data_IF_991299080466
#
_entry.id   IF_991299080466
#
_cell.length_a   1.000
_cell.length_b   1.000
_cell.length_c   1.000
_cell.angle_alpha   90.00
_cell.angle_beta   90.00
_cell.angle_gamma   90.00
#
_symmetry.space_group_name_H-M   'P 1'
#
loop_
_entity.id
_entity.type
_entity.pdbx_description
1 polymer ?
#
# COMPACT_ATOMS: atom_id res chain seq x y z
N UNK A 1 -12.24 -26.29 -20.11
CA UNK A 1 -11.82 -26.64 -19.69
C UNK A 1 -11.81 -26.41 -18.28
N UNK A 2 -12.89 -27.07 -17.09
CA UNK A 2 -12.87 -26.48 -16.00
C UNK A 2 -11.86 -26.48 -15.22
N UNK A 3 -11.07 -25.53 -14.58
CA UNK A 3 -9.63 -25.74 -13.90
C UNK A 3 -10.17 -26.09 -12.30
N UNK A 4 -9.59 -27.06 -12.13
CA UNK A 4 -9.82 -27.98 -10.56
C UNK A 4 -9.39 -26.65 -9.90
N UNK A 5 -10.07 -26.65 -8.81
CA UNK A 5 -10.36 -25.81 -7.45
C UNK A 5 -9.35 -27.07 -6.76
N UNK A 6 -8.45 -26.80 -6.58
CA UNK A 6 -7.45 -27.33 -5.16
C UNK A 6 -8.11 -26.76 -4.04
N UNK A 7 -9.19 -27.56 -3.28
CA UNK A 7 -9.99 -27.38 -1.83
C UNK A 7 -8.35 -27.91 -1.11
N UNK A 8 -8.22 -26.82 -0.45
CA UNK A 8 -7.39 -26.60 1.09
C UNK A 8 -5.89 -25.62 0.82
N UNK A 9 -6.23 -24.73 0.08
CA UNK A 9 -4.82 -23.48 0.64
C UNK A 9 -5.35 -23.13 1.45
N UNK A 10 -5.01 -22.52 2.02
CA UNK A 10 -4.95 -21.90 3.35
C UNK A 10 -5.30 -20.48 3.15
N UNK A 11 -6.01 -19.68 3.47
CA UNK A 11 -6.39 -18.43 3.17
C UNK A 11 -5.94 -17.11 3.60
N UNK A 12 -5.36 -16.52 2.47
CA UNK A 12 -4.46 -15.92 2.60
C UNK A 12 -5.24 -14.31 2.31
N UNK A 13 -4.12 -13.36 3.24
CA UNK A 13 -4.26 -11.62 3.31
C UNK A 13 -3.00 -11.21 2.30
N UNK A 14 -2.75 -10.59 1.39
CA UNK A 14 -1.88 -9.76 1.44
C UNK A 14 -1.88 -8.13 1.27
N UNK A 15 -1.60 -6.87 1.81
CA UNK A 15 -1.42 -6.06 1.74
C UNK A 15 -0.39 -5.08 0.50
N UNK A 16 -1.19 -4.19 -0.11
CA UNK A 16 -0.37 -3.20 -1.23
C UNK A 16 0.17 -2.28 -1.30
N UNK A 17 1.34 -1.74 -0.26
CA UNK A 17 1.42 -0.79 0.13
C UNK A 17 2.18 0.44 -0.79
N UNK A 18 2.39 1.85 -0.28
CA UNK A 18 3.26 2.63 -1.61
C UNK A 18 2.98 4.00 -1.50
N UNK A 19 3.31 4.88 -2.02
CA UNK A 19 3.19 6.56 -1.70
C UNK A 19 1.60 6.86 -2.48
N UNK A 20 1.30 7.96 -2.45
CA UNK A 20 0.31 8.62 -2.79
C UNK A 20 0.57 8.61 -4.46
N UNK A 21 -0.31 8.21 -5.17
CA UNK A 21 -0.29 7.78 -6.98
C UNK A 21 0.61 6.80 -7.35
N UNK A 22 1.06 5.90 -6.43
CA UNK A 22 1.75 4.91 -7.24
C UNK A 22 0.99 3.50 -7.91
N UNK A 23 -0.32 3.57 -7.60
CA UNK A 23 -1.22 2.78 -8.50
C UNK A 23 -1.62 1.56 -7.63
N UNK A 24 -1.57 1.65 -5.90
CA UNK A 24 -1.96 0.62 -5.20
C UNK A 24 -3.47 0.09 -5.77
N UNK A 25 -4.73 0.90 -5.76
CA UNK A 25 -5.70 0.91 -5.95
C UNK A 25 -5.72 -0.30 -7.78
N UNK A 26 -5.23 0.55 -7.99
CA UNK A 26 -5.39 0.16 -9.77
C UNK A 26 -4.59 -1.92 -9.92
N UNK A 27 -3.30 -1.64 -8.96
CA UNK A 27 -2.77 -3.23 -8.81
C UNK A 27 -4.14 -4.36 -8.04
N UNK A 28 -4.60 -3.58 -6.96
CA UNK A 28 -5.25 -4.63 -5.96
C UNK A 28 -6.34 -4.87 -7.15
N UNK A 29 -7.17 -4.02 -8.22
CA UNK A 29 -7.94 -3.88 -8.89
C UNK A 29 -7.43 -5.34 -9.94
N UNK A 30 -6.52 -5.65 -10.38
CA UNK A 30 -5.94 -6.48 -11.17
C UNK A 30 -5.52 -7.71 -10.36
N UNK A 31 -4.77 -7.56 -9.21
CA UNK A 31 -5.02 -8.80 -8.57
C UNK A 31 -5.76 -9.62 -8.60
N UNK A 32 -6.84 -8.51 -7.83
CA UNK A 32 -8.00 -9.40 -7.39
C UNK A 32 -9.02 -10.35 -8.70
N UNK A 33 -8.94 -9.74 -9.71
CA UNK A 33 -9.15 -10.44 -11.25
C UNK A 33 -8.38 -11.61 -11.15
N UNK A 34 -6.96 -11.49 -11.47
CA UNK A 34 -5.90 -12.59 -11.79
C UNK A 34 -6.07 -13.82 -10.61
N UNK A 35 -6.16 -13.46 -9.46
CA UNK A 35 -6.13 -14.60 -8.48
C UNK A 35 -8.03 -14.74 -7.63
N UNK A 36 -8.24 -14.57 -7.90
CA UNK A 36 -9.99 -14.55 -7.68
C UNK A 36 -10.00 -14.01 -6.04
N UNK A 37 -9.10 -13.34 -5.45
CA UNK A 37 -9.35 -12.64 -4.18
C UNK A 37 -9.87 -11.47 -3.97
N UNK A 38 -10.62 -11.58 -2.78
CA UNK A 38 -11.55 -10.36 -2.35
C UNK A 38 -10.48 -9.14 -2.65
N UNK A 39 -10.81 -8.11 -2.99
CA UNK A 39 -10.42 -6.63 -2.82
C UNK A 39 -10.83 -5.88 -1.55
N UNK A 40 -10.06 -5.06 -1.23
CA UNK A 40 -10.51 -4.46 0.31
C UNK A 40 -9.73 -3.07 -0.12
N UNK A 41 -10.88 -1.68 -0.21
CA UNK A 41 -10.13 -0.42 -0.99
C UNK A 41 -10.22 0.36 0.11
N UNK A 42 -9.10 1.01 0.01
CA UNK A 42 -8.87 2.26 1.12
C UNK A 42 -10.50 3.36 0.63
N UNK A 43 -10.75 3.62 1.84
CA UNK A 43 -12.25 4.15 2.00
C UNK A 43 -11.91 6.35 1.90
N UNK A 44 -11.12 6.20 1.28
CA UNK A 44 -10.44 7.88 1.06
C UNK A 44 -11.50 8.79 1.11
N UNK A 45 -12.44 9.15 0.16
CA UNK A 45 -13.98 9.61 0.04
C UNK A 45 -14.70 10.01 1.16
N UNK A 46 -14.02 9.19 2.29
CA UNK A 46 -15.15 8.91 3.19
C UNK A 46 -14.90 10.00 4.37
N UNK A 47 -13.49 10.28 4.60
CA UNK A 47 -13.21 10.95 4.97
C UNK A 47 -13.44 12.27 5.71
N UNK A 48 -14.09 13.12 6.19
CA UNK A 48 -14.80 14.16 6.27
C UNK A 48 -13.76 15.52 6.64
N UNK A 49 -12.91 15.09 7.36
CA UNK A 49 -11.58 16.03 7.15
C UNK A 49 -10.76 16.79 6.01
N UNK A 50 -11.12 15.51 5.37
CA UNK A 50 -9.76 15.74 4.11
C UNK A 50 -9.26 16.58 3.43
N UNK A 51 -10.60 17.46 3.32
CA UNK A 51 -10.76 19.25 2.47
C UNK A 51 -9.87 19.72 3.30
N UNK A 52 -10.72 20.03 4.68
CA UNK A 52 -9.87 20.78 5.54
C UNK A 52 -8.42 20.43 5.86
N UNK A 53 -7.99 19.27 5.82
CA UNK A 53 -6.32 18.63 6.24
C UNK A 53 -5.57 19.49 5.06
N UNK A 54 -6.36 19.38 3.69
CA UNK A 54 -5.65 19.47 2.30
C UNK A 54 -5.82 21.21 3.01
N UNK A 55 -5.90 22.09 3.57
CA UNK A 55 -6.31 24.13 3.96
C UNK A 55 -5.33 24.31 4.82
N UNK A 56 -5.29 23.57 5.76
CA UNK A 56 -4.89 23.66 7.13
C UNK A 56 -4.60 22.22 7.78
N UNK A 57 -3.42 21.33 7.27
CA UNK A 57 -2.55 21.13 8.05
C UNK A 57 -2.62 20.47 9.63
N UNK A 58 -2.18 21.68 10.18
CA UNK A 58 -1.77 22.09 11.59
C UNK A 58 -3.31 21.54 12.52
N UNK A 59 -4.29 22.00 11.59
CA UNK A 59 -5.62 22.15 12.88
C UNK A 59 -6.27 20.39 13.03
N UNK A 60 -6.18 20.04 11.17
CA UNK A 60 -7.06 19.32 11.08
C UNK A 60 -5.86 17.77 10.60
N UNK A 61 -4.64 17.92 10.68
CA UNK A 61 -3.88 16.14 10.72
C UNK A 61 -4.28 14.94 11.96
N UNK A 62 -4.49 15.56 13.18
CA UNK A 62 -4.75 14.42 14.51
C UNK A 62 -6.07 14.00 13.86
N UNK A 63 -6.65 14.54 13.66
CA UNK A 63 -8.31 14.37 13.31
C UNK A 63 -7.84 13.61 11.96
N UNK A 64 -7.78 13.88 11.27
CA UNK A 64 -7.82 13.11 9.55
C UNK A 64 -7.00 11.72 10.05
N UNK A 65 -5.90 11.79 10.38
CA UNK A 65 -5.45 10.58 11.29
C UNK A 65 -6.04 9.77 11.69
N UNK A 66 -6.84 10.05 12.85
CA UNK A 66 -7.69 9.37 13.74
C UNK A 66 -8.74 8.26 13.07
N UNK A 67 -8.82 9.24 11.76
CA UNK A 67 -10.38 8.96 11.12
C UNK A 67 -9.51 6.99 10.18
N UNK A 68 -8.46 7.99 9.33
CA UNK A 68 -7.87 6.65 8.49
C UNK A 68 -7.37 5.99 9.41
N UNK A 69 -6.90 5.76 10.70
CA UNK A 69 -7.01 4.48 11.73
C UNK A 69 -8.26 3.53 11.78
N UNK A 70 -9.11 4.80 12.21
CA UNK A 70 -10.23 3.41 12.66
C UNK A 70 -10.91 3.21 11.51
N UNK A 71 -11.08 3.06 10.51
CA UNK A 71 -11.23 2.74 9.34
C UNK A 71 -10.62 2.28 8.87
N UNK A 72 -9.12 1.70 8.86
CA UNK A 72 -8.67 0.83 8.57
C UNK A 72 -8.40 -0.22 9.34
N UNK A 73 -8.51 0.33 10.65
CA UNK A 73 -8.93 -1.08 11.42
C UNK A 73 -10.25 -2.22 11.48
N UNK A 74 -11.53 -1.46 11.11
CA UNK A 74 -12.82 -1.57 10.82
C UNK A 74 -12.80 -2.51 9.04
N UNK A 75 -11.63 -2.23 8.61
CA UNK A 75 -11.36 -2.83 7.35
C UNK A 75 -10.53 -4.10 7.19
N UNK A 76 -9.82 -4.23 8.11
CA UNK A 76 -8.67 -5.05 8.44
C UNK A 76 -9.50 -6.29 9.10
N UNK A 77 -10.42 -5.92 10.47
CA UNK A 77 -12.00 -6.87 11.22
C UNK A 77 -12.28 -7.80 9.63
N UNK A 78 -12.77 -6.76 9.04
CA UNK A 78 -13.94 -6.99 8.33
C UNK A 78 -13.13 -8.20 6.88
N UNK A 79 -11.59 -7.73 6.94
CA UNK A 79 -11.02 -8.65 5.74
C UNK A 79 -10.76 -10.11 6.47
N UNK A 80 -10.43 -10.06 7.88
CA UNK A 80 -10.16 -11.49 8.81
C UNK A 80 -11.69 -12.31 8.68
N UNK A 81 -12.79 -11.79 8.85
CA UNK A 81 -13.80 -12.40 8.72
C UNK A 81 -14.09 -12.75 7.59
N UNK A 82 -13.79 -12.27 6.65
CA UNK A 82 -14.02 -12.79 5.13
C UNK A 82 -13.52 -14.21 5.09
N UNK A 83 -14.22 -14.68 4.16
CA UNK A 83 -14.32 -16.51 3.75
C UNK A 83 -12.81 -17.06 2.86
N UNK A 84 -12.70 -15.64 1.89
CA UNK A 84 -12.01 -16.40 1.05
C UNK A 84 -10.53 -15.51 1.14
N UNK A 85 -9.54 -15.90 0.43
CA UNK A 85 -8.35 -14.99 0.51
C UNK A 85 -8.32 -13.55 0.12
N UNK A 86 -7.52 -12.53 0.51
CA UNK A 86 -8.01 -10.94 0.54
C UNK A 86 -6.86 -10.31 0.02
N UNK A 87 -7.13 -8.89 -0.71
CA UNK A 87 -5.91 -8.35 -1.00
C UNK A 87 -6.79 -6.98 -0.78
N UNK A 88 -5.74 -5.93 0.62
CA UNK A 88 -5.74 -4.82 0.91
C UNK A 88 -5.50 -3.73 0.47
N UNK A 89 -5.75 -2.74 0.10
CA UNK A 89 -5.54 -1.44 -0.58
C UNK A 89 -4.77 -0.55 1.08
N UNK A 90 -3.46 -0.51 0.76
CA UNK A 90 -2.59 0.15 2.29
C UNK A 90 -3.01 -0.59 3.60
N UNK A 91 -2.49 -0.81 4.44
CA UNK A 91 -2.06 -1.30 5.32
C UNK A 91 -2.06 -0.16 6.68
N UNK A 92 -2.47 -0.62 7.70
CA UNK A 92 -2.85 -0.12 9.43
C UNK A 92 -1.37 0.42 9.99
N UNK A 93 0.07 -0.37 9.01
CA UNK A 93 0.91 0.14 9.72
C UNK A 93 1.43 1.59 8.87
N UNK A 94 1.14 1.59 7.67
CA UNK A 94 1.23 2.76 6.64
C UNK A 94 0.97 4.18 6.99
N UNK A 95 -0.70 4.04 7.54
CA UNK A 95 -1.05 5.02 8.46
C UNK A 95 -0.08 5.71 9.70
N UNK A 96 0.58 4.69 10.58
CA UNK A 96 0.80 5.09 11.74
C UNK A 96 2.92 5.42 11.20
N UNK A 97 3.40 4.32 10.88
CA UNK A 97 4.71 4.36 10.34
C UNK A 97 5.23 5.59 9.55
N UNK A 98 3.79 6.06 8.24
CA UNK A 98 4.52 6.71 7.10
C UNK A 98 3.31 8.00 7.32
N UNK A 99 2.22 8.48 7.32
CA UNK A 99 1.46 9.30 7.74
C UNK A 99 1.54 10.32 8.87
N UNK A 100 1.27 9.53 9.91
CA UNK A 100 1.00 10.20 11.21
C UNK A 100 2.52 10.49 11.53
N UNK A 101 3.94 10.04 11.20
CA UNK A 101 4.58 9.93 11.64
C UNK A 101 5.38 11.02 10.12
N UNK A 102 4.98 11.54 9.26
CA UNK A 102 5.54 12.39 8.54
C UNK A 102 4.73 13.82 9.16
N UNK A 103 3.32 13.75 9.26
CA UNK A 103 2.54 15.00 10.16
C UNK A 103 3.81 15.28 11.53
N UNK A 104 4.24 14.70 11.75
CA UNK A 104 4.83 14.72 13.04
C UNK A 104 5.53 15.38 13.03
N UNK A 105 6.88 15.14 12.39
CA UNK A 105 7.98 15.43 11.63
C UNK A 105 7.94 16.76 11.11
N UNK A 106 6.98 17.11 10.58
CA UNK A 106 7.01 18.27 10.05
C UNK A 106 6.03 19.38 11.43
N UNK A 107 5.87 18.92 12.60
CA UNK A 107 5.51 20.15 12.94
C UNK A 107 3.80 20.08 12.67
N UNK A 108 2.93 19.36 11.92
CA UNK A 108 1.53 19.62 12.06
C UNK A 108 0.47 18.29 12.99
N UNK A 109 1.41 17.70 13.82
CA UNK A 109 0.76 17.08 14.75
C UNK A 109 2.03 17.15 16.34
N UNK A 110 1.29 18.06 16.86
CA UNK A 110 1.83 18.29 18.21
C UNK A 110 2.84 16.71 19.34
N UNK A 111 3.79 16.93 19.69
CA UNK A 111 4.30 15.66 20.19
C UNK A 111 3.26 14.92 21.02
N UNK A 112 2.14 15.62 21.98
CA UNK A 112 1.17 14.93 22.95
C UNK A 112 0.38 14.01 22.43
N UNK A 113 0.15 14.56 20.90
CA UNK A 113 -1.39 14.33 20.14
C UNK A 113 -0.52 12.69 19.38
N UNK A 114 1.01 12.99 19.01
CA UNK A 114 1.21 12.13 18.18
C UNK A 114 1.77 11.14 19.37
N UNK A 115 2.20 11.45 20.46
CA UNK A 115 2.15 9.79 21.18
C UNK A 115 0.54 9.38 21.44
N UNK A 116 -0.20 10.05 21.96
CA UNK A 116 -1.71 9.78 21.93
C UNK A 116 -2.17 8.88 21.00
N UNK A 117 -2.06 9.28 19.39
CA UNK A 117 -1.90 8.29 18.46
C UNK A 117 -1.32 7.15 18.39
N UNK A 118 0.19 7.57 18.73
CA UNK A 118 1.18 6.08 18.69
C UNK A 118 0.45 5.21 19.64
N UNK A 119 0.18 5.09 20.81
CA UNK A 119 -0.47 4.58 22.00
C UNK A 119 -1.61 3.67 21.13
N UNK A 120 -2.42 4.15 20.87
CA UNK A 120 -3.36 3.46 20.33
C UNK A 120 -3.20 2.49 19.03
N UNK A 121 -2.18 3.24 18.25
CA UNK A 121 -2.17 2.20 17.02
C UNK A 121 -1.62 1.01 17.79
N UNK A 122 -0.69 1.10 19.11
CA UNK A 122 -0.05 0.47 19.40
C UNK A 122 -0.24 -0.77 19.95
N UNK A 123 -1.52 -0.45 20.85
CA UNK A 123 -2.47 -1.69 21.51
C UNK A 123 -3.58 -2.08 20.45
N UNK A 124 -3.96 -1.43 19.90
CA UNK A 124 -5.17 -2.26 18.24
C UNK A 124 -4.36 -2.68 17.90
N UNK A 125 -2.83 -2.52 17.17
CA UNK A 125 -2.40 -3.52 16.51
C UNK A 125 -2.20 -4.99 16.77
N UNK A 126 -1.62 -4.93 18.20
CA UNK A 126 -1.13 -6.13 18.65
C UNK A 126 -2.85 -7.05 18.62
N UNK A 127 -3.87 -6.77 18.81
CA UNK A 127 -4.86 -7.93 18.28
C UNK A 127 -5.19 -8.18 16.99
N UNK A 128 -4.30 -7.49 15.58
CA UNK A 128 -4.28 -7.95 14.75
C UNK A 128 -3.28 -8.67 13.94
N UNK A 129 -4.04 -9.78 13.11
CA UNK A 129 -3.14 -10.61 12.52
C UNK A 129 -2.32 -10.11 11.33
N UNK A 130 -0.47 -9.93 11.11
CA UNK A 130 -0.31 -9.75 10.31
C UNK A 130 -0.89 -10.09 8.95
N UNK A 131 -0.25 -9.37 7.61
CA UNK A 131 -0.69 -9.87 6.52
C UNK A 131 0.19 -11.01 6.29
N UNK A 132 0.38 -11.90 5.13
CA UNK A 132 0.97 -13.16 4.96
C UNK A 132 2.54 -12.33 4.15
N UNK A 133 2.02 -11.43 3.51
CA UNK A 133 2.88 -10.35 2.56
C UNK A 133 2.12 -8.70 2.48
N UNK A 134 3.28 -8.19 2.37
CA UNK A 134 3.27 -6.89 2.08
C UNK A 134 4.14 -6.70 0.40
N UNK A 135 3.06 -6.49 -0.80
CA UNK A 135 3.63 -5.92 -1.69
C UNK A 135 3.73 -4.62 -1.92
N UNK A 136 4.83 -3.59 -1.82
CA UNK A 136 5.42 -2.25 -1.85
C UNK A 136 5.85 -1.88 -3.07
N UNK A 137 4.51 -1.03 -3.43
CA UNK A 137 4.83 -0.44 -4.99
C UNK A 137 6.09 1.13 -4.88
N UNK A 138 7.23 0.78 -5.29
CA UNK A 138 8.06 1.78 -5.48
C UNK A 138 8.19 2.65 -6.37
N UNK A 139 7.86 4.10 -6.61
CA UNK A 139 8.54 4.74 -7.63
C UNK A 139 8.88 6.16 -7.10
N UNK A 140 9.35 6.92 -8.53
CA UNK A 140 10.30 8.09 -8.21
C UNK A 140 9.14 9.05 -8.05
N UNK A 141 9.66 10.60 -7.65
CA UNK A 141 8.65 11.09 -7.03
C UNK A 141 8.11 11.52 -8.65
N UNK A 142 9.32 11.57 -9.72
CA UNK A 142 8.18 12.02 -10.77
C UNK A 142 7.44 11.44 -11.46
N UNK A 143 7.32 10.16 -11.57
CA UNK A 143 6.25 9.26 -11.65
C UNK A 143 5.02 9.13 -10.79
N UNK A 144 5.29 9.54 -9.43
CA UNK A 144 3.89 9.87 -8.53
C UNK A 144 3.34 10.92 -9.13
N UNK A 145 4.35 12.27 -9.16
CA UNK A 145 3.44 13.39 -10.00
C UNK A 145 2.60 13.11 -11.21
N UNK A 146 3.22 12.51 -12.19
CA UNK A 146 2.60 12.32 -12.99
C UNK A 146 1.08 11.39 -13.07
N UNK A 147 1.22 10.65 -12.34
CA UNK A 147 0.36 9.73 -12.13
C UNK A 147 -1.09 10.55 -11.14
N UNK A 148 -0.62 10.80 -10.44
CA UNK A 148 -1.23 12.15 -9.36
C UNK A 148 -2.06 13.21 -10.14
N UNK A 149 -1.04 14.14 -11.76
CA UNK A 149 -1.87 14.73 -12.39
C UNK A 149 -2.57 14.09 -13.09
N UNK A 150 -2.86 12.67 -13.90
CA UNK A 150 -3.63 11.75 -14.66
C UNK A 150 -4.44 11.44 -14.28
N UNK A 151 -4.73 11.08 -12.56
CA UNK A 151 -5.69 11.02 -11.72
C UNK A 151 -6.71 11.91 -11.37
N UNK A 152 -6.31 13.38 -11.22
CA UNK A 152 -7.31 14.52 -11.77
C UNK A 152 -8.01 15.00 -10.18
N UNK A 153 -7.46 14.24 -9.38
CA UNK A 153 -8.34 14.90 -8.35
C UNK A 153 -7.85 15.84 -7.65
N UNK A 154 -9.07 16.75 -7.35
CA UNK A 154 -8.33 18.28 -7.10
C UNK A 154 -7.68 18.58 -5.82
N UNK A 155 -8.35 17.91 -4.47
CA UNK A 155 -7.60 18.05 -3.49
C UNK A 155 -6.02 17.60 -3.45
N UNK A 156 -5.97 17.07 -4.43
CA UNK A 156 -4.20 16.22 -4.51
C UNK A 156 -3.44 17.26 -5.43
N UNK A 157 -3.69 18.07 -5.74
CA UNK A 157 -2.95 19.56 -7.05
C UNK A 157 -2.24 19.93 -6.04
N UNK A 158 -2.56 20.32 -4.72
CA UNK A 158 -1.63 20.87 -3.91
C UNK A 158 -0.98 20.02 -3.45
N UNK A 159 -0.53 19.01 -3.41
CA UNK A 159 0.76 17.49 -3.36
C UNK A 159 1.60 18.43 -3.79
N UNK A 160 2.92 18.51 -3.08
CA UNK A 160 3.65 19.28 -3.59
C UNK A 160 5.51 18.25 -3.72
N UNK A 161 5.86 18.19 -4.50
CA UNK A 161 7.24 17.39 -4.64
C UNK A 161 8.29 16.78 -3.77
N UNK A 162 8.31 17.87 -2.63
CA UNK A 162 9.01 17.70 -1.27
C UNK A 162 8.31 16.85 -0.39
N UNK A 163 6.68 16.86 -0.29
CA UNK A 163 6.07 16.11 0.24
C UNK A 163 5.70 14.77 0.41
N UNK A 164 5.84 14.28 -1.21
CA UNK A 164 6.41 13.27 -1.84
C UNK A 164 7.75 12.10 -1.74
N UNK A 165 8.74 13.36 -1.71
CA UNK A 165 9.94 12.85 -1.30
C UNK A 165 10.30 12.40 -0.03
N UNK A 166 9.36 13.14 1.07
CA UNK A 166 9.73 12.54 2.26
C UNK A 166 9.13 11.45 2.64
N UNK A 167 7.66 11.31 1.68
CA UNK A 167 6.98 10.36 1.78
C UNK A 167 7.75 8.68 1.88
N UNK A 168 8.53 8.92 0.26
CA UNK A 168 9.39 7.97 -0.33
C UNK A 168 10.58 7.63 1.01
N UNK A 169 11.10 8.65 1.37
CA UNK A 169 12.17 8.31 2.50
C UNK A 169 11.61 7.36 3.90
N UNK A 170 10.38 8.19 4.08
CA UNK A 170 9.65 7.40 5.56
C UNK A 170 9.68 6.01 4.87
N UNK A 171 8.86 5.42 3.05
CA UNK A 171 8.97 4.11 3.11
C UNK A 171 9.85 3.39 3.13
N UNK A 172 11.05 4.17 2.72
CA UNK A 172 12.01 3.49 2.11
C UNK A 172 12.78 2.48 4.00
N UNK A 173 13.20 3.42 4.79
CA UNK A 173 13.16 3.02 6.04
C UNK A 173 12.33 2.38 6.58
N UNK A 174 10.97 2.60 6.88
CA UNK A 174 9.94 1.86 6.96
C UNK A 174 10.25 0.07 6.58
N UNK A 175 10.07 0.14 5.12
CA UNK A 175 9.90 -1.21 4.49
C UNK A 175 11.56 -2.09 4.92
N UNK A 176 12.47 -1.06 5.32
CA UNK A 176 14.21 -2.05 5.67
C UNK A 176 14.04 -2.65 7.32
N UNK A 177 12.83 -1.79 7.97
CA UNK A 177 12.65 -2.33 9.13
C UNK A 177 11.53 -3.08 9.30
N UNK A 178 10.62 -3.47 8.53
CA UNK A 178 9.33 -4.28 8.55
C UNK A 178 9.74 -5.88 8.70
N UNK A 179 9.34 -5.99 10.30
CA UNK A 179 9.47 -7.49 9.82
C UNK A 179 8.44 -8.49 10.26
N UNK A 180 7.04 -8.15 10.35
CA UNK A 180 6.07 -8.85 11.13
C UNK A 180 5.75 -10.12 9.81
N UNK A 181 5.89 -9.66 8.10
CA UNK A 181 5.80 -10.94 7.40
C UNK A 181 6.69 -10.24 6.20
N UNK A 182 6.84 -11.23 5.34
CA UNK A 182 7.74 -10.28 4.35
C UNK A 182 7.03 -9.69 3.28
N UNK A 183 8.16 -9.03 2.33
CA UNK A 183 8.24 -7.70 1.84
C UNK A 183 8.33 -8.13 0.21
N UNK A 184 7.65 -7.76 -0.95
CA UNK A 184 8.26 -7.93 -2.38
C UNK A 184 8.10 -6.62 -2.64
N UNK A 185 9.32 -5.93 -2.94
CA UNK A 185 8.99 -5.01 -3.26
C UNK A 185 9.21 -4.59 -4.99
N UNK A 186 8.28 -4.23 -5.74
CA UNK A 186 7.42 -4.11 -7.02
C UNK A 186 8.30 -2.58 -7.66
N UNK A 187 9.28 -2.47 -8.83
CA UNK A 187 9.76 -1.58 -9.13
C UNK A 187 8.66 -0.71 -10.64
N UNK A 188 7.78 0.12 -9.58
CA UNK A 188 6.46 0.42 -10.81
C UNK A 188 6.98 1.61 -11.30
N UNK A 189 8.59 1.99 -11.09
CA UNK A 189 8.55 3.08 -12.83
C UNK A 189 8.29 2.01 -14.25
N UNK A 190 9.01 0.80 -13.44
CA UNK A 190 9.61 -0.32 -14.88
C UNK A 190 8.24 -1.00 -15.27
N UNK A 191 7.46 -1.14 -14.31
CA UNK A 191 6.28 -2.16 -14.72
C UNK A 191 4.72 -1.60 -15.28
N UNK A 192 4.71 -1.42 -16.02
CA UNK A 192 3.06 -1.13 -16.21
C UNK A 192 2.19 -2.05 -16.79
N UNK A 193 1.72 -2.62 -15.43
CA UNK A 193 1.08 -3.74 -15.44
C UNK A 193 -0.38 -3.34 -15.50
N UNK A 194 -0.85 -2.28 -16.13
CA UNK A 194 -2.48 -1.22 -17.03
C UNK A 194 -2.09 -1.94 -18.24
N UNK A 195 -0.92 -1.27 -19.00
CA UNK A 195 -0.67 -1.89 -20.75
C UNK A 195 -0.18 -3.25 -20.65
N UNK A 196 0.57 -3.73 -20.13
CA UNK A 196 0.99 -5.43 -20.36
C UNK A 196 0.29 -6.26 -19.22
N UNK A 197 -0.36 -7.05 -19.53
CA UNK A 197 -0.36 -8.39 -19.28
C UNK A 197 0.78 -9.10 -18.40
N UNK A 198 2.31 -9.14 -19.07
CA UNK A 198 2.99 -9.42 -18.92
C UNK A 198 3.90 -9.50 -17.73
N UNK A 199 3.73 -7.80 -17.29
CA UNK A 199 4.09 -7.19 -15.91
C UNK A 199 3.29 -8.05 -15.30
N UNK A 200 2.03 -7.98 -15.29
CA UNK A 200 1.05 -8.25 -14.01
C UNK A 200 1.33 -9.68 -13.49
N UNK A 201 1.63 -10.70 -14.94
CA UNK A 201 2.22 -12.19 -14.53
C UNK A 201 3.49 -11.92 -14.36
N UNK A 202 4.60 -11.45 -14.27
CA UNK A 202 5.48 -11.39 -13.30
C UNK A 202 5.28 -11.19 -11.87
N UNK A 203 4.34 -9.85 -11.44
CA UNK A 203 4.13 -9.62 -10.40
C UNK A 203 3.70 -11.01 -9.56
N UNK A 204 2.15 -11.68 -10.25
CA UNK A 204 1.86 -12.69 -9.75
C UNK A 204 2.51 -13.70 -9.24
N UNK A 205 3.71 -14.35 -10.50
CA UNK A 205 4.78 -15.14 -10.20
C UNK A 205 5.27 -14.60 -8.99
N UNK A 206 6.13 -13.37 -8.53
CA UNK A 206 6.77 -12.95 -8.15
C UNK A 206 6.21 -13.57 -6.50
N UNK A 207 4.78 -12.31 -6.20
CA UNK A 207 3.82 -12.77 -4.87
C UNK A 207 3.45 -14.41 -4.86
N UNK A 208 3.12 -15.61 -5.56
CA UNK A 208 2.90 -16.63 -5.00
C UNK A 208 4.58 -17.50 -4.61
N UNK A 209 5.39 -16.89 -5.31
CA UNK A 209 6.84 -17.51 -4.83
C UNK A 209 7.21 -17.20 -3.63
N UNK A 210 7.04 -15.61 -3.00
CA UNK A 210 7.36 -15.53 -1.79
C UNK A 210 6.00 -16.00 -0.86
N UNK A 211 4.98 -16.28 -1.30
CA UNK A 211 3.90 -16.75 -0.21
C UNK A 211 4.19 -18.26 -0.71
N UNK A 212 4.85 -18.97 -0.99
CA UNK A 212 5.54 -20.55 -1.23
C UNK A 212 6.71 -20.49 -0.15
N UNK A 213 7.18 -18.75 0.39
CA UNK A 213 8.64 -19.32 1.54
C UNK A 213 9.71 -19.13 0.61
N UNK A 214 9.98 -19.09 -0.60
CA UNK A 214 10.96 -18.79 -1.30
C UNK A 214 11.93 -18.00 -1.09
N UNK A 215 13.21 -17.92 -0.38
CA UNK A 215 13.87 -17.25 0.43
C UNK A 215 14.39 -15.76 -0.96
N UNK A 216 14.50 -14.61 -0.68
CA UNK A 216 15.50 -13.48 -1.63
C UNK A 216 14.54 -13.91 -3.28
N UNK A 217 12.93 -13.20 -3.12
CA UNK A 217 12.20 -12.97 -4.16
C UNK A 217 12.35 -11.47 -4.54
N UNK A 218 13.19 -11.39 -5.49
CA UNK A 218 13.46 -10.15 -6.22
C UNK A 218 12.90 -9.74 -7.87
N UNK A 219 13.00 -8.92 -8.26
CA UNK A 219 12.88 -8.36 -9.98
C UNK A 219 14.46 -8.32 -10.23
N UNK A 220 14.61 -9.22 -10.88
CA UNK A 220 15.89 -9.26 -11.36
C UNK A 220 15.61 -7.88 -12.55
N UNK A 221 16.92 -7.47 -13.01
CA UNK A 221 16.75 -6.60 -14.21
C UNK A 221 16.78 -7.28 -15.53
N UNK A 222 16.93 -8.38 -16.04
CA UNK A 222 17.02 -9.52 -17.08
C UNK A 222 15.44 -9.87 -17.02
N UNK A 223 14.90 -9.58 -15.99
CA UNK A 223 13.14 -10.18 -16.38
C UNK A 223 12.31 -9.20 -16.04
N UNK A 224 12.72 -8.32 -15.77
CA UNK A 224 11.98 -6.86 -16.54
C UNK A 224 12.17 -6.01 -17.53
N UNK A 225 13.89 -6.11 -18.02
CA UNK A 225 14.07 -6.19 -19.69
C UNK A 225 13.36 -6.96 -20.73
N UNK A 226 13.19 -8.29 -19.85
CA UNK A 226 12.19 -9.35 -20.76
C UNK A 226 11.21 -8.50 -21.16
N UNK A 227 10.48 -8.29 -20.19
CA UNK A 227 8.63 -8.02 -20.13
C UNK A 227 8.48 -6.85 -20.62
N UNK A 228 9.53 -5.83 -20.97
CA UNK A 228 9.55 -4.57 -21.50
C UNK A 228 10.21 -4.54 -22.82
N UNK A 229 10.01 -5.59 -23.33
CA UNK A 229 10.43 -6.37 -24.56
C UNK A 229 12.04 -5.37 -24.80
N UNK A 230 12.73 -5.30 -24.14
CA UNK A 230 14.50 -5.03 -24.59
C UNK A 230 15.00 -6.37 -24.52
N UNK A 231 14.99 -7.06 -24.37
CA UNK A 231 16.01 -8.14 -24.51
C UNK A 231 15.13 -8.71 -25.71
N UNK A 232 16.18 -9.17 -26.86
CA UNK A 232 15.84 -10.23 -27.73
C UNK A 232 15.93 -11.68 -27.61
#
# INVERSE_FOLDING_TARGET
MKGIIESGSAKRFIAVAGNIGVGKSTLVELLSKRLGWAPFYEPEGENPYLADFYQDMTAWSFHSQIFFLTRRLLAHRQLLDHKSSAIQDRSVYEDAEIFAHNLFLQGNIVERDYQTYRDLYLVLTRFLPPPDLVVYLRATVETLQTRIALRGRDYERTIKPDYLSRLNDLYTSWIKEFTLCPVLTVPADDLDYVAHGSHLDLIVEKINNTLAGKEEVVFEEEEVARVNGLTS
#
